data_IF_164965633519
#
_entry.id   IF_164965633519
#
_cell.length_a   1.000
_cell.length_b   1.000
_cell.length_c   1.000
_cell.angle_alpha   90.00
_cell.angle_beta   90.00
_cell.angle_gamma   90.00
#
_symmetry.space_group_name_H-M   'P 1'
#
loop_
_entity.id
_entity.type
_entity.pdbx_description
1 polymer ?
#
# COMPACT_ATOMS: atom_id res chain seq x y z
N UNK A 1 8.83 -18.83 10.68
CA UNK A 1 9.68 -18.61 9.83
C UNK A 1 9.75 -18.81 8.41
N UNK A 2 8.90 -18.72 7.58
CA UNK A 2 8.07 -18.00 6.53
C UNK A 2 7.82 -16.85 6.33
N UNK A 3 6.98 -15.98 7.25
CA UNK A 3 7.04 -14.75 6.83
C UNK A 3 7.68 -13.87 6.97
N UNK A 4 9.46 -14.21 7.60
CA UNK A 4 10.41 -13.45 7.74
C UNK A 4 11.27 -13.10 5.89
N UNK A 5 10.87 -14.43 5.83
CA UNK A 5 11.71 -14.35 4.33
C UNK A 5 11.13 -13.55 2.90
N UNK A 6 9.52 -13.88 3.16
CA UNK A 6 8.41 -12.62 2.46
C UNK A 6 8.62 -11.14 2.62
N UNK A 7 8.90 -10.87 3.89
CA UNK A 7 8.81 -9.16 4.21
C UNK A 7 10.65 -8.75 3.98
N UNK A 8 11.64 -9.33 4.18
CA UNK A 8 12.61 -9.08 3.93
C UNK A 8 13.14 -8.66 2.11
N UNK A 9 12.14 -9.49 1.26
CA UNK A 9 11.97 -9.48 -0.23
C UNK A 9 11.31 -8.33 -0.89
N UNK A 10 10.37 -7.57 0.23
CA UNK A 10 9.32 -6.67 0.04
C UNK A 10 10.31 -5.48 0.65
N UNK A 11 11.32 -5.24 1.37
CA UNK A 11 12.43 -4.04 0.86
C UNK A 11 13.24 -3.95 -0.19
N UNK A 12 12.86 -5.10 -1.33
CA UNK A 12 13.61 -4.94 -2.82
C UNK A 12 13.20 -3.64 -3.58
N UNK A 13 12.25 -2.99 -3.72
CA UNK A 13 11.63 -1.96 -4.22
C UNK A 13 11.74 -0.81 -3.96
N UNK A 14 12.91 -0.27 -4.53
CA UNK A 14 13.24 0.92 -4.30
C UNK A 14 12.34 2.17 -4.06
N UNK A 15 11.35 2.26 -4.48
CA UNK A 15 10.51 3.55 -4.53
C UNK A 15 9.93 3.29 -3.17
N UNK A 16 9.55 2.38 -2.68
CA UNK A 16 8.41 1.89 -1.58
C UNK A 16 9.53 1.36 -0.10
N UNK A 17 9.10 2.31 0.79
CA UNK A 17 10.10 2.40 2.33
C UNK A 17 9.16 1.37 2.74
N UNK A 18 9.27 0.31 3.83
CA UNK A 18 8.76 -0.33 4.29
C UNK A 18 8.23 0.10 5.81
N UNK A 19 7.39 0.20 6.72
CA UNK A 19 7.17 1.12 7.72
C UNK A 19 6.89 -0.07 9.01
N UNK A 20 7.82 0.22 9.74
CA UNK A 20 8.04 -1.02 10.91
C UNK A 20 8.88 -2.01 10.90
N UNK A 21 8.71 -3.03 11.95
CA UNK A 21 9.29 -4.25 11.93
C UNK A 21 9.02 -5.50 10.74
N UNK A 22 9.81 -5.77 10.46
CA UNK A 22 9.38 -7.27 9.54
C UNK A 22 8.94 -8.52 9.99
N UNK A 23 9.48 -8.78 11.42
CA UNK A 23 8.83 -9.62 12.37
C UNK A 23 7.35 -9.78 12.33
N UNK A 24 6.77 -9.20 12.44
CA UNK A 24 4.95 -9.41 12.38
C UNK A 24 4.58 -9.22 10.77
N UNK A 25 3.13 -10.18 11.36
CA UNK A 25 2.26 -10.85 10.04
C UNK A 25 1.66 -8.66 9.37
N UNK A 26 1.71 -8.00 9.92
CA UNK A 26 1.61 -6.70 9.18
C UNK A 26 2.86 -5.91 8.62
N UNK A 27 2.49 -5.64 7.43
CA UNK A 27 3.07 -5.37 6.22
C UNK A 27 3.04 -4.07 5.76
N UNK A 28 3.72 -2.72 5.70
CA UNK A 28 3.60 -1.47 5.82
C UNK A 28 3.99 -0.93 4.65
N UNK A 29 3.36 -0.34 3.61
CA UNK A 29 4.80 0.15 2.84
C UNK A 29 4.12 1.85 2.82
N UNK A 30 5.39 2.82 2.79
CA UNK A 30 5.22 3.93 1.94
C UNK A 30 6.05 4.94 0.87
N UNK A 31 5.83 5.66 0.60
CA UNK A 31 6.78 6.27 -0.46
C UNK A 31 6.99 7.61 -0.25
N UNK A 32 8.33 8.42 -0.37
CA UNK A 32 8.73 9.53 -0.86
C UNK A 32 8.97 9.92 -1.92
N UNK A 33 8.98 8.79 -2.97
CA UNK A 33 9.45 9.00 -4.51
C UNK A 33 8.31 9.12 -5.31
N UNK A 34 7.12 8.32 -5.05
CA UNK A 34 5.85 8.16 -5.81
C UNK A 34 4.86 8.35 -5.51
N UNK A 35 3.43 8.81 -5.96
CA UNK A 35 2.71 9.40 -4.93
C UNK A 35 1.68 7.89 -4.73
N UNK A 36 2.01 7.09 -3.60
CA UNK A 36 0.60 5.89 -3.47
C UNK A 36 -0.71 6.37 -3.22
N UNK A 37 -1.26 6.33 -4.13
CA UNK A 37 -2.46 7.01 -4.20
C UNK A 37 -2.72 7.99 -2.95
N UNK A 38 -1.86 9.33 -2.99
CA UNK A 38 -1.89 10.31 -1.97
C UNK A 38 -2.60 9.42 -0.64
N UNK A 39 -2.05 8.74 -0.54
CA UNK A 39 -1.89 8.13 1.10
C UNK A 39 -1.03 8.01 1.42
N UNK A 40 -0.99 8.30 2.97
CA UNK A 40 0.42 8.19 3.46
C UNK A 40 1.11 6.84 3.55
N UNK A 41 0.17 5.77 3.82
CA UNK A 41 0.89 4.39 3.71
C UNK A 41 -0.22 3.28 3.20
N UNK A 42 -0.16 2.18 2.77
CA UNK A 42 -0.60 1.12 2.43
C UNK A 42 -0.09 0.07 3.28
N UNK A 43 -1.24 -1.08 3.68
CA UNK A 43 -0.59 -2.32 4.67
C UNK A 43 -1.50 -3.22 4.05
N UNK A 44 -1.04 -4.65 4.06
CA UNK A 44 -1.47 -6.18 3.93
C UNK A 44 -1.28 -6.99 5.38
N UNK A 45 -2.14 -7.42 6.03
CA UNK A 45 -2.26 -8.51 6.99
C UNK A 45 -2.07 -9.98 6.22
N UNK A 46 -0.75 -10.42 6.82
CA UNK A 46 -0.95 -11.70 6.12
C UNK A 46 -1.36 -12.87 6.91
N UNK A 47 -1.95 -13.68 6.24
CA UNK A 47 -2.42 -14.90 6.87
C UNK A 47 -1.78 -15.80 6.31
N UNK A 48 -2.30 -17.32 7.00
CA UNK A 48 -2.13 -18.33 6.08
C UNK A 48 -2.29 -18.57 4.63
N UNK A 49 -3.29 -17.90 4.14
CA UNK A 49 -4.25 -18.06 3.00
C UNK A 49 -2.74 -17.43 2.14
N UNK A 50 -2.28 -16.66 2.66
CA UNK A 50 -0.95 -16.01 1.63
C UNK A 50 0.53 -16.45 1.98
N UNK A 51 0.21 -17.89 2.33
CA UNK A 51 1.45 -18.69 2.49
C UNK A 51 1.33 -19.87 1.76
N UNK A 52 0.63 -19.79 0.16
CA UNK A 52 0.83 -20.62 -0.27
C UNK A 52 2.11 -20.54 -1.32
N UNK A 53 2.56 -21.41 -2.33
CA UNK A 53 3.53 -21.25 -2.89
C UNK A 53 3.57 -20.21 -4.27
N UNK A 54 4.43 -19.19 -4.51
CA UNK A 54 4.21 -17.97 -5.45
C UNK A 54 3.42 -17.05 -5.31
N UNK A 55 2.33 -16.87 -3.92
CA UNK A 55 1.75 -15.85 -3.66
C UNK A 55 2.27 -14.99 -3.48
N UNK A 56 3.20 -14.71 -2.80
CA UNK A 56 4.43 -13.98 -2.71
C UNK A 56 5.36 -13.05 -3.87
N UNK A 57 5.27 -13.84 -4.62
CA UNK A 57 6.03 -13.48 -5.61
C UNK A 57 5.27 -12.80 -7.13
N UNK A 58 3.73 -13.57 -6.75
CA UNK A 58 2.83 -12.48 -7.55
C UNK A 58 2.50 -11.34 -6.79
N UNK A 59 1.96 -11.08 -5.50
CA UNK A 59 2.15 -9.71 -5.07
C UNK A 59 3.21 -8.74 -5.28
N UNK A 60 4.44 -9.68 -5.32
CA UNK A 60 5.64 -8.23 -5.46
C UNK A 60 5.58 -8.39 -6.91
N UNK A 61 5.42 -8.74 -8.23
CA UNK A 61 5.19 -8.62 -9.36
C UNK A 61 4.03 -7.23 -9.83
N UNK A 62 2.95 -8.18 -9.26
CA UNK A 62 1.87 -7.13 -9.34
C UNK A 62 2.46 -5.50 -8.57
N UNK A 63 3.02 -5.59 -7.38
CA UNK A 63 3.33 -4.39 -6.61
C UNK A 63 4.60 -2.91 -7.91
N UNK A 64 5.34 -4.10 -8.09
CA UNK A 64 6.32 -3.71 -9.22
C UNK A 64 5.14 -2.90 -10.79
N UNK A 65 4.97 -3.69 -11.07
CA UNK A 65 4.10 -3.07 -12.26
C UNK A 65 3.33 -2.05 -11.99
N UNK A 66 2.45 -1.87 -10.98
CA UNK A 66 2.03 -0.90 -10.14
C UNK A 66 2.79 0.42 -9.83
N UNK A 67 3.70 0.46 -9.09
CA UNK A 67 4.78 1.55 -9.26
C UNK A 67 5.49 2.49 -10.66
N UNK A 68 5.49 1.31 -11.61
CA UNK A 68 5.98 1.33 -12.75
C UNK A 68 4.81 2.19 -13.47
N UNK A 69 3.10 1.56 -13.35
CA UNK A 69 2.52 2.41 -14.04
C UNK A 69 2.20 3.75 -13.44
N UNK A 70 2.62 4.18 -11.93
CA UNK A 70 2.25 5.39 -11.64
C UNK A 70 4.04 6.14 -11.74
N UNK A 71 4.92 5.63 -11.74
CA UNK A 71 6.38 6.47 -12.50
C UNK A 71 5.78 6.69 -14.36
N UNK A 72 5.28 5.84 -14.47
CA UNK A 72 4.86 6.32 -16.36
C UNK A 72 3.60 7.13 -16.22
N UNK A 73 3.06 7.65 -15.40
CA UNK A 73 1.75 8.58 -15.47
C UNK A 73 1.65 8.90 -14.08
N UNK A 74 2.43 10.11 -14.14
CA UNK A 74 1.88 10.65 -12.07
C UNK A 74 0.96 11.70 -12.08
N UNK A 75 0.41 12.20 -13.18
CA UNK A 75 -0.73 13.14 -12.89
C UNK A 75 -1.84 12.42 -13.27
N UNK A 76 -1.60 11.12 -13.51
CA UNK A 76 -3.18 10.24 -13.99
C UNK A 76 -4.65 10.56 -13.68
N UNK A 77 -5.53 10.86 -13.84
CA UNK A 77 -7.23 10.36 -12.68
C UNK A 77 -6.68 9.55 -11.78
N UNK A 78 -7.00 9.69 -10.62
CA UNK A 78 -7.26 8.56 -9.51
C UNK A 78 -8.48 7.56 -9.94
N UNK A 79 -8.89 6.60 -9.71
CA UNK A 79 -9.84 6.12 -10.00
C UNK A 79 -10.63 6.48 -8.52
N UNK A 80 -11.63 6.28 -8.50
CA UNK A 80 -12.40 6.69 -7.60
C UNK A 80 -12.78 6.68 -6.24
N UNK A 81 -12.46 5.26 -5.78
CA UNK A 81 -12.07 4.67 -4.39
C UNK A 81 -10.10 5.53 -4.00
N UNK A 82 -9.71 5.97 -5.07
CA UNK A 82 -8.61 6.66 -4.15
C UNK A 82 -8.75 8.29 -4.38
N UNK A 83 -9.89 8.49 -5.23
CA UNK A 83 -10.51 10.02 -4.96
C UNK A 83 -10.89 9.78 -4.00
N UNK A 84 -11.71 9.09 -3.20
CA UNK A 84 -12.62 9.78 -2.16
C UNK A 84 -11.26 9.69 -1.09
N UNK A 85 -10.78 7.93 -0.31
CA UNK A 85 -9.63 8.25 0.40
C UNK A 85 -8.53 9.28 0.33
N UNK A 86 -8.16 10.05 -0.68
CA UNK A 86 -7.52 11.27 -0.47
C UNK A 86 -8.46 12.54 -0.09
N UNK A 87 -9.45 12.62 -0.80
CA UNK A 87 -10.48 13.45 0.19
C UNK A 87 -10.38 13.64 1.64
N UNK A 88 -10.98 12.34 1.76
CA UNK A 88 -11.05 11.75 3.20
C UNK A 88 -9.95 12.51 3.84
N UNK A 89 -8.97 11.82 3.61
CA UNK A 89 -7.58 12.53 4.22
C UNK A 89 -7.23 14.02 4.30
N UNK A 90 -7.64 14.70 3.05
CA UNK A 90 -7.45 16.29 3.25
C UNK A 90 -8.31 16.89 4.08
N UNK A 91 -9.52 16.36 4.16
CA UNK A 91 -10.52 17.08 4.84
C UNK A 91 -9.66 17.11 6.84
N UNK A 92 -9.43 18.41 7.20
CA UNK A 92 -8.97 18.43 8.63
C UNK A 92 -10.32 18.41 9.54
N UNK A 93 -10.98 18.84 9.51
CA UNK A 93 -12.54 18.61 10.13
C UNK A 93 -13.39 16.90 10.23
N UNK A 94 -12.20 16.37 11.10
CA UNK A 94 -12.82 14.59 11.36
C UNK A 94 -14.29 14.42 11.22
N UNK A 95 -15.09 15.14 11.98
CA UNK A 95 -15.98 15.09 12.24
C UNK A 95 -17.44 14.96 10.61
N UNK A 96 -16.84 15.66 9.49
CA UNK A 96 -17.56 15.47 8.47
C UNK A 96 -16.83 14.29 7.44
N UNK A 97 -15.74 13.79 8.06
CA UNK A 97 -15.78 12.35 7.53
C UNK A 97 -16.59 10.99 8.29
N UNK A 98 -16.83 11.71 9.31
CA UNK A 98 -17.53 10.62 10.34
C UNK A 98 -18.88 10.68 9.99
N UNK A 99 -20.14 11.77 9.19
CA UNK A 99 -21.13 11.92 8.97
C UNK A 99 -21.20 11.02 7.62
N UNK A 100 -20.55 11.41 6.78
CA UNK A 100 -19.94 10.59 5.43
C UNK A 100 -19.74 8.75 6.18
N UNK A 101 -19.63 8.79 6.81
CA UNK A 101 -19.35 6.77 7.01
C UNK A 101 -20.11 6.54 7.92
N UNK A 102 -21.19 7.03 8.19
CA UNK A 102 -22.16 6.71 8.59
C UNK A 102 -23.68 6.85 8.37
N UNK A 103 -23.77 7.14 6.88
CA UNK A 103 -24.54 6.99 6.03
C UNK A 103 -24.24 6.07 5.05
#
# INVERSE_FOLDING_TARGET
MLGFVTISRMSSIPELRLQGASDVCIVSWTSDIIDIQRLHEIHIMVTPNHTGSGVADELLAYIRKSVEEIKANPSAKLGEAAALYRMAHKIPDRSIVQEFAHT
#
